data_IF_740030656374
#
_entry.id   IF_740030656374
#
_cell.length_a   1.000
_cell.length_b   1.000
_cell.length_c   1.000
_cell.angle_alpha   90.00
_cell.angle_beta   90.00
_cell.angle_gamma   90.00
#
_symmetry.space_group_name_H-M   'P 1'
#
loop_
_entity.id
_entity.type
_entity.pdbx_description
1 polymer ?
#
# COMPACT_ATOMS: atom_id res chain seq x y z
N UNK A 1 -25.62 16.51 12.92
CA UNK A 1 -24.67 15.72 12.52
C UNK A 1 -25.59 14.68 11.48
N UNK A 2 -24.26 14.77 10.33
CA UNK A 2 -25.16 14.13 8.85
C UNK A 2 -25.76 12.99 8.46
N UNK A 3 -25.58 12.46 9.77
CA UNK A 3 -26.27 11.05 9.37
C UNK A 3 -25.78 9.54 8.59
N UNK A 4 -24.21 10.05 8.61
CA UNK A 4 -23.31 9.28 7.44
C UNK A 4 -23.40 7.67 8.26
N UNK A 5 -23.35 7.01 7.46
CA UNK A 5 -23.25 5.59 8.30
C UNK A 5 -22.16 5.03 8.04
N UNK A 6 -21.70 4.41 9.46
CA UNK A 6 -20.39 4.17 9.53
C UNK A 6 -19.53 3.18 8.50
N UNK A 7 -20.32 2.22 8.02
CA UNK A 7 -19.68 1.64 6.92
C UNK A 7 -19.55 2.27 5.44
N UNK A 8 -19.50 3.77 5.27
CA UNK A 8 -19.43 4.43 4.21
C UNK A 8 -18.40 5.43 4.60
N UNK A 9 -17.83 5.37 5.69
CA UNK A 9 -17.07 6.24 6.09
C UNK A 9 -15.07 5.15 6.25
N UNK A 10 -15.94 3.94 6.53
CA UNK A 10 -15.00 2.51 5.84
C UNK A 10 -14.68 2.50 5.28
N UNK A 11 -15.15 2.56 4.09
CA UNK A 11 -15.49 1.84 2.62
C UNK A 11 -14.82 3.01 2.05
N UNK A 12 -15.06 4.22 1.90
CA UNK A 12 -13.88 5.86 1.99
C UNK A 12 -12.72 5.92 1.85
N UNK A 13 -12.39 5.33 3.90
CA UNK A 13 -11.08 5.07 4.03
C UNK A 13 -9.89 3.53 3.48
N UNK A 14 -10.71 2.50 3.70
CA UNK A 14 -9.89 1.46 3.15
C UNK A 14 -9.97 1.48 1.57
N UNK A 15 -10.75 2.71 0.63
CA UNK A 15 -10.75 2.70 -0.71
C UNK A 15 -9.46 3.55 -1.36
N UNK A 16 -9.29 4.63 -0.62
CA UNK A 16 -8.41 5.80 -0.29
C UNK A 16 -6.73 4.51 -0.16
N UNK A 17 -6.84 4.12 1.03
CA UNK A 17 -5.40 3.17 1.00
C UNK A 17 -5.35 2.00 0.36
N UNK A 18 -6.09 1.64 -0.10
CA UNK A 18 -6.53 0.69 -1.57
C UNK A 18 -5.50 1.52 -2.82
N UNK A 19 -6.11 2.48 -2.84
CA UNK A 19 -5.45 3.12 -4.32
C UNK A 19 -3.83 3.86 -3.71
N UNK A 20 -3.75 3.70 -2.66
CA UNK A 20 -2.33 4.51 -2.22
C UNK A 20 -1.24 2.61 -2.35
N UNK A 21 -2.01 1.78 -2.24
CA UNK A 21 -1.27 0.46 -1.88
C UNK A 21 -1.01 0.12 -3.35
N UNK A 22 -2.22 0.38 -4.53
CA UNK A 22 -1.91 0.17 -6.08
C UNK A 22 -0.50 0.94 -6.50
N UNK A 23 -0.55 2.38 -5.91
CA UNK A 23 0.23 2.95 -6.15
C UNK A 23 1.78 3.03 -5.68
N UNK A 24 1.84 2.66 -4.17
CA UNK A 24 3.06 1.77 -3.42
C UNK A 24 3.85 0.51 -4.60
N UNK A 25 2.60 -0.50 -5.08
CA UNK A 25 3.33 -1.37 -5.85
C UNK A 25 3.52 -1.04 -7.13
N UNK A 26 3.42 -0.37 -7.87
CA UNK A 26 3.57 0.49 -9.25
C UNK A 26 5.15 0.97 -9.40
N UNK A 27 5.03 1.79 -8.46
CA UNK A 27 6.03 3.12 -8.48
C UNK A 27 7.23 1.86 -7.41
N UNK A 28 7.17 0.71 -6.58
CA UNK A 28 8.21 0.42 -6.34
C UNK A 28 8.45 -0.92 -6.88
N UNK A 29 7.99 -1.40 -7.70
CA UNK A 29 8.09 -2.28 -8.37
C UNK A 29 9.11 -1.43 -9.67
N UNK A 30 8.52 -0.18 -10.31
CA UNK A 30 9.60 0.54 -10.88
C UNK A 30 11.12 0.86 -10.56
N UNK A 31 10.57 1.10 -9.35
CA UNK A 31 11.98 1.53 -8.48
C UNK A 31 13.30 -0.07 -8.49
N UNK A 32 12.51 -0.90 -7.89
CA UNK A 32 13.02 -1.95 -8.01
C UNK A 32 13.91 -2.53 -9.41
N UNK A 33 13.14 -2.24 -10.35
CA UNK A 33 13.73 -2.43 -12.42
C UNK A 33 15.03 -1.88 -12.57
N UNK A 34 14.62 -0.46 -12.32
CA UNK A 34 15.38 0.69 -12.38
C UNK A 34 16.98 0.28 -11.14
N UNK A 35 16.82 -0.05 -10.29
CA UNK A 35 18.08 -0.21 -8.91
C UNK A 35 18.52 -1.69 -9.61
N UNK A 36 17.78 -2.57 -10.20
CA UNK A 36 18.55 -4.04 -10.78
C UNK A 36 19.31 -3.68 -12.06
N UNK A 37 18.78 -2.24 -13.05
CA UNK A 37 19.30 -1.96 -14.32
C UNK A 37 20.81 -1.45 -14.05
N UNK A 38 20.43 -0.30 -13.06
CA UNK A 38 21.75 0.01 -12.07
C UNK A 38 23.05 -0.61 -12.28
N UNK A 39 22.80 -1.67 -11.32
CA UNK A 39 23.53 -2.60 -10.36
C UNK A 39 24.40 -3.56 -11.52
N UNK A 40 23.63 -3.99 -12.26
CA UNK A 40 23.92 -4.59 -13.36
C UNK A 40 24.90 -3.92 -14.51
N UNK A 41 24.87 -2.39 -14.42
CA UNK A 41 25.89 -1.94 -16.02
C UNK A 41 27.10 -1.73 -14.86
N UNK A 42 27.56 -2.38 -13.45
CA UNK A 42 28.75 -2.68 -13.11
C UNK A 42 29.26 -4.16 -13.35
N UNK A 43 30.52 -4.40 -13.70
CA UNK A 43 30.89 -5.87 -14.39
C UNK A 43 31.30 -6.87 -13.54
N UNK A 44 30.90 -6.62 -12.43
CA UNK A 44 31.11 -7.35 -10.87
C UNK A 44 29.87 -8.04 -11.01
N UNK A 45 28.61 -7.21 -11.10
CA UNK A 45 27.19 -7.03 -10.79
C UNK A 45 27.31 -8.58 -11.65
N UNK A 46 27.41 -8.58 -12.97
CA UNK A 46 26.80 -9.54 -14.14
C UNK A 46 27.42 -10.63 -13.59
N UNK A 47 28.39 -10.72 -13.13
CA UNK A 47 29.18 -12.01 -13.56
C UNK A 47 28.73 -13.31 -12.00
N UNK A 48 28.31 -12.38 -11.20
CA UNK A 48 27.74 -13.10 -9.69
C UNK A 48 26.41 -12.88 -9.66
N UNK A 49 25.38 -12.46 -10.34
CA UNK A 49 24.19 -12.11 -10.35
C UNK A 49 23.53 -12.38 -11.70
N UNK A 50 22.47 -13.56 -11.44
CA UNK A 50 21.59 -13.61 -12.53
C UNK A 50 20.44 -13.14 -12.16
N UNK A 51 20.07 -11.94 -12.70
CA UNK A 51 18.13 -11.23 -12.34
C UNK A 51 17.01 -12.51 -12.69
N UNK A 52 16.14 -13.31 -11.40
CA UNK A 52 15.23 -13.62 -11.82
C UNK A 52 14.14 -12.67 -12.38
N UNK A 53 13.98 -13.05 -13.67
CA UNK A 53 12.40 -11.53 -13.75
C UNK A 53 11.12 -12.73 -13.72
N UNK A 54 10.81 -14.40 -13.11
CA UNK A 54 10.06 -14.80 -12.87
C UNK A 54 8.84 -14.09 -12.20
N UNK A 55 7.05 -14.44 -13.16
CA UNK A 55 6.37 -14.17 -12.73
C UNK A 55 5.96 -14.51 -10.86
N UNK A 56 6.11 -15.36 -10.56
CA UNK A 56 6.33 -15.94 -9.13
C UNK A 56 6.05 -14.63 -8.71
N UNK A 57 7.81 -13.77 -8.50
CA UNK A 57 8.80 -12.77 -8.03
C UNK A 57 7.49 -11.48 -7.63
N UNK A 58 6.81 -11.27 -9.16
CA UNK A 58 5.86 -10.14 -9.31
C UNK A 58 4.35 -10.32 -8.58
N UNK A 59 3.97 -11.81 -8.37
CA UNK A 59 2.69 -11.80 -7.94
C UNK A 59 3.42 -11.54 -6.28
N UNK A 60 4.11 -12.49 -5.48
CA UNK A 60 4.37 -12.12 -4.74
C UNK A 60 4.75 -10.28 -4.17
N UNK A 61 5.44 -9.74 -4.69
CA UNK A 61 5.85 -8.66 -4.32
C UNK A 61 3.96 -7.85 -4.58
N UNK A 62 3.41 -8.13 -5.19
CA UNK A 62 1.33 -7.32 -5.41
C UNK A 62 0.90 -7.91 -4.51
N UNK A 63 1.31 -9.45 -3.80
CA UNK A 63 0.33 -10.23 -2.63
C UNK A 63 0.98 -9.06 -1.54
N UNK A 64 2.34 -8.91 -1.53
CA UNK A 64 2.85 -8.51 -0.22
C UNK A 64 2.15 -6.77 0.12
N UNK A 65 2.49 -6.43 -1.08
CA UNK A 65 2.10 -5.15 -1.18
C UNK A 65 1.16 -4.44 -0.68
N UNK A 66 -0.30 -5.30 -1.44
CA UNK A 66 -1.36 -5.50 -1.13
C UNK A 66 -2.29 -5.27 0.97
N UNK A 67 -1.52 -6.80 1.18
CA UNK A 67 -1.27 -7.57 2.49
C UNK A 67 -1.10 -5.83 3.26
N UNK A 68 -0.19 -5.32 2.93
CA UNK A 68 0.79 -3.82 3.79
C UNK A 68 -0.18 -3.09 3.82
N UNK A 69 -0.30 -2.69 2.60
CA UNK A 69 -1.68 -1.33 2.17
C UNK A 69 -3.03 -1.82 3.15
N UNK A 70 -3.59 -2.80 3.46
CA UNK A 70 -4.38 -3.78 3.72
C UNK A 70 -4.36 -2.94 5.60
N UNK A 71 -3.34 -3.98 6.21
CA UNK A 71 -2.96 -3.75 7.36
C UNK A 71 -2.82 -2.04 7.92
N UNK A 72 -2.29 -1.38 7.26
CA UNK A 72 -1.91 -0.45 7.20
C UNK A 72 -3.03 1.21 7.27
N UNK A 73 -3.80 0.46 6.08
CA UNK A 73 -5.31 1.40 6.24
C UNK A 73 -6.28 0.73 6.92
N UNK A 74 -6.43 -0.59 7.71
CA UNK A 74 -7.61 -0.96 8.19
C UNK A 74 -7.28 0.08 9.84
N UNK A 75 -6.31 -0.66 10.16
CA UNK A 75 -6.13 0.27 12.05
C UNK A 75 -6.65 1.91 11.72
N UNK A 76 -6.47 2.47 11.13
CA UNK A 76 -7.10 3.85 11.34
C UNK A 76 -8.72 3.97 10.34
N UNK A 77 -8.65 3.02 9.80
CA UNK A 77 -10.27 2.89 9.16
C UNK A 77 -11.00 2.15 10.43
N UNK A 78 -10.77 1.21 11.01
CA UNK A 78 -11.43 0.76 12.21
C UNK A 78 -11.70 2.20 13.41
N UNK A 79 -10.46 2.76 13.64
CA UNK A 79 -10.14 3.59 14.51
C UNK A 79 -11.16 4.94 14.52
N UNK A 80 -11.18 5.23 12.95
CA UNK A 80 -12.24 6.38 12.42
C UNK A 80 -13.61 5.94 12.80
N UNK A 81 -14.01 4.88 12.75
CA UNK A 81 -15.77 4.48 13.26
C UNK A 81 -15.57 4.28 14.30
N UNK A 82 -14.69 4.38 15.37
CA UNK A 82 -15.17 4.25 16.94
C UNK A 82 -14.87 5.66 17.23
N UNK A 83 -14.48 6.64 16.58
CA UNK A 83 -14.83 7.66 17.05
C UNK A 83 -15.90 8.30 16.81
N UNK A 84 -16.77 8.58 17.61
CA UNK A 84 -18.27 9.17 17.53
C UNK A 84 -18.41 10.71 17.08
N UNK A 85 -19.45 10.84 16.47
CA UNK A 85 -19.63 12.00 16.20
C UNK A 85 -19.72 12.98 17.22
N UNK A 86 -20.75 12.75 18.62
CA UNK A 86 -20.83 12.79 19.29
C UNK A 86 -19.72 13.86 20.18
N UNK A 87 -18.57 13.09 20.35
CA UNK A 87 -17.33 13.81 20.49
C UNK A 87 -16.79 15.01 20.17
N UNK A 88 -16.98 14.78 19.09
CA UNK A 88 -16.46 16.40 17.99
C UNK A 88 -17.12 17.53 18.41
N UNK A 89 -18.27 17.23 18.90
CA UNK A 89 -19.04 18.68 18.91
C UNK A 89 -19.28 18.82 20.53
N UNK A 90 -18.58 18.16 21.44
CA UNK A 90 -18.45 18.43 22.81
C UNK A 90 -17.25 19.17 23.08
N UNK A 91 -16.35 19.09 22.04
CA UNK A 91 -15.25 20.05 22.36
C UNK A 91 -14.77 21.82 21.47
N UNK A 92 -16.35 22.23 21.32
CA UNK A 92 -16.76 23.02 20.40
C UNK A 92 -17.23 23.78 21.55
#
# INVERSE_FOLDING_TARGET
AIGWKRRRILAMILGESLLLGVLSIIIGTAIGLLVIQYIFTFPVAKSFFDPDYSPIVFINAIAIGILVSLIGGFYPAYRATRFSPAEALRYE
#
